data_IF_679364905744
#
_entry.id   IF_679364905744
#
_cell.length_a   1.000
_cell.length_b   1.000
_cell.length_c   1.000
_cell.angle_alpha   90.00
_cell.angle_beta   90.00
_cell.angle_gamma   90.00
#
_symmetry.space_group_name_H-M   'P 1'
#
loop_
_entity.id
_entity.type
_entity.pdbx_description
1 polymer ?
#
# COMPACT_ATOMS: atom_id res chain seq x y z
N UNK A 1 36.03 0.66 -9.06
CA UNK A 1 34.82 0.71 -8.19
C UNK A 1 34.08 0.24 -7.94
N UNK A 2 33.65 -0.67 -8.65
CA UNK A 2 32.93 -1.82 -8.19
C UNK A 2 33.57 -2.97 -7.73
N UNK A 3 34.99 -3.06 -8.09
CA UNK A 3 35.84 -4.26 -7.58
C UNK A 3 36.01 -4.08 -5.81
N UNK A 4 36.02 -2.45 -5.20
CA UNK A 4 36.22 -2.29 -3.98
C UNK A 4 34.96 -2.65 -3.21
N UNK A 5 33.99 -2.49 -4.08
CA UNK A 5 32.44 -2.99 -3.12
C UNK A 5 32.43 -4.12 -3.09
N UNK A 6 32.64 -4.71 -4.53
CA UNK A 6 33.14 -6.69 -4.43
C UNK A 6 34.03 -7.43 -3.23
N UNK A 7 35.01 -6.59 -3.37
CA UNK A 7 36.10 -6.96 -2.07
C UNK A 7 34.94 -6.77 -0.76
N UNK A 8 34.66 -5.53 -0.19
CA UNK A 8 33.59 -5.83 1.06
C UNK A 8 32.90 -6.15 1.11
N UNK A 9 32.19 -6.92 -0.41
CA UNK A 9 30.97 -7.93 0.38
C UNK A 9 31.38 -9.19 0.50
N UNK A 10 32.40 -9.75 -0.44
CA UNK A 10 33.42 -10.68 -0.14
C UNK A 10 33.45 -10.72 1.31
N UNK A 11 34.24 -9.62 2.48
CA UNK A 11 33.95 -9.91 3.35
C UNK A 11 32.70 -10.05 4.46
N UNK A 12 31.37 -9.52 4.18
CA UNK A 12 30.18 -9.87 4.09
C UNK A 12 29.84 -10.80 4.15
N UNK A 13 30.24 -11.90 3.10
CA UNK A 13 29.64 -13.31 2.62
C UNK A 13 30.45 -14.23 3.60
N UNK A 14 31.86 -13.90 3.43
CA UNK A 14 32.77 -14.67 4.91
C UNK A 14 32.04 -14.40 6.08
N UNK A 15 31.67 -13.16 6.58
CA UNK A 15 31.09 -12.92 8.00
C UNK A 15 29.61 -13.64 8.08
N UNK A 16 28.48 -13.51 7.30
CA UNK A 16 27.51 -14.95 6.87
C UNK A 16 27.53 -15.98 7.57
N UNK A 17 28.76 -16.44 6.37
CA UNK A 17 28.88 -18.08 6.20
C UNK A 17 29.53 -18.51 7.48
N UNK A 18 30.71 -18.02 8.50
CA UNK A 18 30.78 -18.32 9.86
C UNK A 18 29.55 -18.47 10.86
N UNK A 19 28.43 -17.36 10.63
CA UNK A 19 27.37 -17.57 11.29
C UNK A 19 27.12 -18.92 11.62
N UNK A 20 26.13 -18.98 12.64
CA UNK A 20 25.44 -20.30 13.01
C UNK A 20 24.40 -20.25 12.13
N UNK A 21 23.86 -21.43 12.07
CA UNK A 21 22.43 -21.36 11.09
C UNK A 21 21.40 -20.73 11.14
N UNK A 22 20.72 -20.82 12.73
CA UNK A 22 20.08 -19.94 13.58
C UNK A 22 19.88 -18.20 13.21
N UNK A 23 21.19 -17.94 13.34
CA UNK A 23 21.39 -16.33 12.94
C UNK A 23 21.33 -15.88 11.80
N UNK A 24 21.86 -17.15 10.69
CA UNK A 24 21.59 -16.71 8.95
C UNK A 24 20.29 -16.76 8.89
N UNK A 25 19.28 -17.55 9.47
CA UNK A 25 18.00 -17.44 9.48
C UNK A 25 17.62 -16.19 9.68
N UNK A 26 17.39 -15.99 11.23
CA UNK A 26 17.40 -14.63 12.03
C UNK A 26 17.61 -12.98 10.73
N UNK A 27 18.93 -13.05 10.46
CA UNK A 27 19.03 -12.22 9.61
C UNK A 27 18.29 -12.39 8.26
N UNK A 28 18.46 -13.52 7.64
CA UNK A 28 17.38 -13.38 6.25
C UNK A 28 16.67 -13.23 6.49
N UNK A 29 15.56 -13.44 7.62
CA UNK A 29 13.59 -13.21 8.16
C UNK A 29 13.79 -11.76 8.28
N UNK A 30 14.75 -11.09 9.16
CA UNK A 30 14.86 -9.72 9.03
C UNK A 30 14.64 -8.88 8.16
N UNK A 31 15.68 -9.25 6.90
CA UNK A 31 15.48 -8.74 5.48
C UNK A 31 14.60 -9.03 4.97
N UNK A 32 13.72 -10.37 4.83
CA UNK A 32 13.04 -11.08 3.52
C UNK A 32 11.38 -10.59 3.90
N UNK A 33 11.05 -10.09 5.35
CA UNK A 33 9.86 -9.80 5.70
C UNK A 33 9.64 -8.19 5.46
N UNK A 34 10.60 -7.48 5.86
CA UNK A 34 10.34 -6.11 5.43
C UNK A 34 10.53 -5.40 4.01
N UNK A 35 11.52 -6.50 3.10
CA UNK A 35 11.33 -6.54 1.79
C UNK A 35 9.49 -6.62 1.11
N UNK A 36 9.76 -7.96 1.28
CA UNK A 36 8.16 -8.27 1.50
C UNK A 36 6.88 -7.57 1.36
N UNK A 37 6.99 -6.89 2.76
CA UNK A 37 5.79 -5.56 3.30
C UNK A 37 6.25 -4.62 2.38
N UNK A 38 7.92 -4.01 1.91
CA UNK A 38 7.94 -3.18 0.76
C UNK A 38 7.40 -3.01 -0.39
N UNK A 39 7.42 -4.71 -0.68
CA UNK A 39 6.88 -4.60 -2.28
C UNK A 39 5.23 -5.05 -2.20
N UNK A 40 4.93 -5.32 -1.38
CA UNK A 40 3.83 -5.15 -1.34
C UNK A 40 2.75 -4.09 -1.56
N UNK A 41 3.41 -3.09 -0.22
CA UNK A 41 2.72 -1.24 -0.06
C UNK A 41 3.57 -0.94 -2.05
N UNK A 42 4.69 -1.28 -2.25
CA UNK A 42 4.96 -0.29 -4.02
C UNK A 42 3.89 -0.96 -4.49
N UNK A 43 3.51 -1.96 -4.84
CA UNK A 43 2.42 -2.62 -5.66
C UNK A 43 1.01 -1.87 -5.08
N UNK A 44 0.32 -2.03 -3.68
CA UNK A 44 -0.37 -1.21 -3.47
C UNK A 44 -0.43 0.35 -4.04
N UNK A 45 0.16 0.92 -3.99
CA UNK A 45 0.60 2.45 -3.99
C UNK A 45 0.49 2.20 -5.58
N UNK A 46 0.94 1.57 -6.73
CA UNK A 46 1.36 1.31 -8.17
C UNK A 46 0.01 1.10 -8.78
N UNK A 47 -0.82 0.52 -7.75
CA UNK A 47 -2.52 -0.05 -8.22
C UNK A 47 -3.21 1.36 -7.80
N UNK A 48 -3.27 1.79 -6.72
CA UNK A 48 -3.59 2.87 -6.27
C UNK A 48 -3.93 4.10 -7.29
N UNK A 49 -2.47 4.96 -8.05
CA UNK A 49 -1.86 5.74 -8.97
C UNK A 49 -2.66 5.29 -10.08
N UNK A 50 -2.52 3.90 -10.46
CA UNK A 50 -3.39 3.55 -11.44
C UNK A 50 -4.88 3.48 -11.72
N UNK A 51 -4.90 3.42 -10.95
CA UNK A 51 -6.67 3.37 -10.05
C UNK A 51 -7.60 5.24 -10.69
N UNK A 52 -6.69 5.48 -9.60
CA UNK A 52 -7.01 7.00 -9.57
C UNK A 52 -6.98 7.75 -10.70
N UNK A 53 -6.14 7.29 -12.22
CA UNK A 53 -5.83 7.79 -13.19
C UNK A 53 -6.75 7.61 -14.15
N UNK A 54 -7.47 6.86 -14.04
CA UNK A 54 -8.87 5.57 -14.82
C UNK A 54 -9.95 5.98 -14.58
N UNK A 55 -10.25 6.24 -13.06
CA UNK A 55 -11.24 6.79 -12.61
C UNK A 55 -11.91 8.15 -12.76
N UNK A 56 -12.05 8.45 -13.62
CA UNK A 56 -12.93 10.19 -13.82
C UNK A 56 -13.72 10.24 -12.66
N UNK A 57 -13.93 10.13 -11.67
CA UNK A 57 -15.40 10.09 -10.17
C UNK A 57 -16.74 10.96 -11.17
N UNK A 58 -17.45 9.70 -11.61
CA UNK A 58 -18.96 10.91 -12.01
C UNK A 58 -19.45 11.57 -10.73
N UNK A 59 -19.45 13.40 -10.92
CA UNK A 59 -20.53 14.11 -10.14
C UNK A 59 -21.29 13.50 -10.12
N UNK A 60 -21.86 12.81 -9.17
CA UNK A 60 -23.11 12.51 -8.66
C UNK A 60 -23.42 13.86 -8.13
N UNK A 61 -24.52 14.33 -8.93
CA UNK A 61 -24.89 15.56 -9.13
C UNK A 61 -26.45 15.49 -7.73
N UNK A 62 -25.77 16.51 -6.84
CA UNK A 62 -26.60 17.20 -5.64
C UNK A 62 -27.66 17.62 -6.16
N UNK A 63 -28.41 16.97 -7.03
CA UNK A 63 -29.64 17.51 -7.82
C UNK A 63 -30.52 16.74 -7.90
N UNK A 64 -30.92 15.97 -6.02
CA UNK A 64 -32.24 15.34 -5.80
C UNK A 64 -32.61 15.13 -4.72
N UNK A 65 -32.23 16.29 -3.57
CA UNK A 65 -32.76 16.66 -2.38
C UNK A 65 -33.64 18.08 -2.67
N UNK A 66 -34.50 18.60 -4.25
CA UNK A 66 -35.23 19.35 -3.93
C UNK A 66 -36.89 18.03 -4.25
N UNK A 67 -36.27 17.37 -3.35
CA UNK A 67 -37.83 16.48 -2.81
C UNK A 67 -38.40 16.92 -1.38
N UNK A 68 -38.66 18.38 -1.22
CA UNK A 68 -39.16 18.98 -0.39
C UNK A 68 -40.82 17.90 -0.14
N UNK A 69 -40.41 17.18 1.37
CA UNK A 69 -41.69 16.30 1.69
C UNK A 69 -42.65 17.23 1.41
N UNK A 70 -43.86 16.67 0.58
CA UNK A 70 -45.22 17.39 0.91
C UNK A 70 -45.55 17.13 1.97
N UNK A 71 -45.90 18.82 3.02
CA UNK A 71 -46.04 18.56 3.98
C UNK A 71 -47.53 18.64 3.89
N UNK A 72 -48.45 17.36 4.27
CA UNK A 72 -49.36 16.88 4.27
C UNK A 72 -49.84 17.44 5.27
N UNK A 73 -51.02 18.76 4.86
CA UNK A 73 -51.56 19.94 5.45
C UNK A 73 -53.04 18.63 6.15
N UNK A 74 -52.55 18.60 7.37
CA UNK A 74 -53.30 18.61 8.76
C UNK A 74 -54.43 19.19 8.82
N UNK A 75 -54.37 20.29 8.14
CA UNK A 75 -55.41 21.22 8.64
C UNK A 75 -56.84 21.51 7.23
N UNK A 76 -57.36 19.76 7.06
CA UNK A 76 -58.64 19.96 6.70
C UNK A 76 -60.12 19.42 7.24
N UNK A 77 -60.75 20.37 7.86
CA UNK A 77 -61.92 19.77 8.84
C UNK A 77 -62.72 18.60 7.59
N UNK A 78 -62.89 17.70 8.19
CA UNK A 78 -63.75 17.17 7.53
C UNK A 78 -65.82 17.87 7.32
#
# INVERSE_FOLDING_TARGET
>A
MVDAFQQWWDGVELWLAQLAFPFQFALLMCVLLPLCLGVARLIDRVVDNASTRFNPVPKVSAESDDAQPDKVDATRPS
#
